data_IF_252582425033
#
_entry.id   IF_252582425033
#
_cell.length_a   1.000
_cell.length_b   1.000
_cell.length_c   1.000
_cell.angle_alpha   90.00
_cell.angle_beta   90.00
_cell.angle_gamma   90.00
#
_symmetry.space_group_name_H-M   'P 1'
#
loop_
_entity.id
_entity.type
_entity.pdbx_description
1 polymer ?
#
# COMPACT_ATOMS: atom_id res chain seq x y z
N UNK A 1 -13.48 3.89 -32.30
CA UNK A 1 -12.23 4.57 -31.81
C UNK A 1 -11.41 3.71 -30.99
N UNK A 2 -10.12 3.80 -31.94
CA UNK A 2 -9.16 2.84 -31.11
C UNK A 2 -9.17 3.48 -29.78
N UNK A 3 -8.45 2.49 -28.40
CA UNK A 3 -8.31 2.88 -27.27
C UNK A 3 -7.01 4.27 -27.33
N UNK A 4 -7.03 5.01 -26.43
CA UNK A 4 -5.76 6.29 -26.15
C UNK A 4 -4.65 5.09 -25.98
N UNK A 5 -4.08 5.45 -27.08
CA UNK A 5 -2.67 4.78 -26.50
C UNK A 5 -2.10 5.47 -25.26
N UNK A 6 -1.54 4.09 -23.94
CA UNK A 6 -2.09 4.38 -22.70
C UNK A 6 -0.42 5.27 -22.45
N UNK A 7 -1.06 6.07 -21.84
CA UNK A 7 0.53 7.05 -21.01
C UNK A 7 1.34 6.81 -20.23
N UNK A 8 2.13 6.64 -20.01
CA UNK A 8 3.22 5.98 -18.67
C UNK A 8 3.11 7.08 -18.20
N UNK A 9 3.00 6.89 -16.37
CA UNK A 9 3.62 8.21 -15.68
C UNK A 9 4.62 9.38 -15.72
N UNK A 10 5.55 8.61 -16.51
CA UNK A 10 6.93 9.33 -17.17
C UNK A 10 6.53 10.36 -18.50
N UNK A 11 5.21 10.40 -18.99
CA UNK A 11 5.01 10.75 -19.92
C UNK A 11 4.01 12.17 -19.90
N UNK A 12 3.28 12.48 -18.78
CA UNK A 12 2.86 13.42 -18.06
C UNK A 12 3.05 14.58 -17.86
N UNK A 13 2.53 15.87 -18.31
CA UNK A 13 3.14 16.89 -18.07
C UNK A 13 3.51 17.55 -17.01
N UNK A 14 4.01 18.16 -16.05
CA UNK A 14 4.04 18.27 -14.58
C UNK A 14 2.93 18.42 -13.70
N UNK A 15 1.99 19.16 -14.80
CA UNK A 15 0.45 20.05 -13.92
C UNK A 15 -0.07 18.66 -13.82
N UNK A 16 -0.10 17.97 -14.90
CA UNK A 16 -1.17 16.61 -14.65
C UNK A 16 -0.69 15.79 -13.90
N UNK A 17 1.05 15.66 -13.76
CA UNK A 17 1.72 14.24 -12.76
C UNK A 17 0.54 15.21 -11.24
N UNK A 18 1.05 16.44 -11.13
CA UNK A 18 0.83 17.34 -9.67
C UNK A 18 -0.33 17.05 -9.18
N UNK A 19 -1.27 17.10 -10.17
CA UNK A 19 -2.64 16.99 -9.77
C UNK A 19 -3.15 15.43 -9.74
N UNK A 20 -2.62 14.32 -10.30
CA UNK A 20 -2.86 13.08 -10.26
C UNK A 20 -2.01 12.35 -8.88
N UNK A 21 -0.98 13.12 -8.74
CA UNK A 21 -0.28 12.65 -7.39
C UNK A 21 -0.97 13.31 -6.05
N UNK A 22 -1.52 14.61 -6.32
CA UNK A 22 -2.12 15.10 -4.83
C UNK A 22 -3.51 14.59 -4.54
N UNK A 23 -4.10 14.30 -5.81
CA UNK A 23 -5.54 13.54 -5.85
C UNK A 23 -5.38 12.41 -5.06
N UNK A 24 -4.22 11.20 -5.62
CA UNK A 24 -4.14 10.14 -5.13
C UNK A 24 -4.03 10.15 -3.59
N UNK A 25 -3.00 11.21 -3.39
CA UNK A 25 -2.26 11.19 -1.91
C UNK A 25 -3.77 11.27 -1.09
N UNK A 26 -4.74 11.78 -1.32
CA UNK A 26 -5.56 12.55 -0.34
C UNK A 26 -6.36 11.33 -0.13
N UNK A 27 -6.90 10.38 -0.97
CA UNK A 27 -6.70 8.78 -0.63
C UNK A 27 -6.40 8.24 0.57
N UNK A 28 -5.12 8.60 0.90
CA UNK A 28 -4.28 8.11 2.01
C UNK A 28 -4.51 8.80 3.44
N UNK A 29 -4.87 10.08 3.22
CA UNK A 29 -5.48 10.74 4.24
C UNK A 29 -6.75 10.05 4.76
N UNK A 30 -7.88 10.09 3.91
CA UNK A 30 -8.90 9.33 4.00
C UNK A 30 -8.51 8.02 4.71
N UNK A 31 -8.01 6.94 4.41
CA UNK A 31 -7.75 5.87 5.28
C UNK A 31 -7.25 6.45 6.59
N UNK A 32 -5.91 6.84 6.38
CA UNK A 32 -5.66 7.59 7.81
C UNK A 32 -6.53 7.23 8.79
N UNK A 33 -7.53 8.45 8.30
CA UNK A 33 -8.43 8.98 9.76
C UNK A 33 -9.73 7.82 9.72
N UNK A 34 -9.93 7.08 8.87
CA UNK A 34 -11.04 5.94 9.48
C UNK A 34 -10.09 4.61 10.20
N UNK A 35 -8.93 4.47 10.08
CA UNK A 35 -8.06 3.47 10.71
C UNK A 35 -8.15 4.41 12.33
N UNK A 36 -7.89 5.31 12.08
CA UNK A 36 -7.84 6.24 13.96
C UNK A 36 -8.61 6.63 14.46
N UNK A 37 -10.29 6.36 13.83
CA UNK A 37 -11.47 6.15 14.37
C UNK A 37 -12.00 4.71 15.01
N UNK A 38 -11.04 3.60 14.50
CA UNK A 38 -11.54 2.05 14.11
C UNK A 38 -11.01 2.06 16.01
N UNK A 39 -9.58 2.16 15.97
CA UNK A 39 -8.78 1.79 17.29
C UNK A 39 -9.48 2.96 18.52
N UNK A 40 -10.11 3.78 18.69
CA UNK A 40 -10.98 4.09 19.60
C UNK A 40 -12.14 3.80 19.78
N UNK A 41 -12.55 3.61 18.99
CA UNK A 41 -13.65 2.82 18.78
C UNK A 41 -13.46 1.14 19.63
N UNK A 42 -12.97 0.65 19.41
CA UNK A 42 -12.75 -0.63 20.00
C UNK A 42 -12.87 -0.46 21.77
N UNK A 43 -12.00 0.85 21.98
CA UNK A 43 -12.07 0.49 23.79
C UNK A 43 -13.80 1.09 24.24
N UNK A 44 -14.66 1.91 23.49
CA UNK A 44 -15.61 2.26 23.36
C UNK A 44 -17.08 0.93 23.16
N UNK A 45 -16.44 0.45 22.71
CA UNK A 45 -17.46 -0.58 22.48
C UNK A 45 -17.33 -1.82 23.05
N UNK A 46 -15.96 -1.81 24.10
CA UNK A 46 -16.19 -2.61 25.26
C UNK A 46 -17.23 -1.65 26.60
N UNK A 47 -17.21 -0.93 26.74
CA UNK A 47 -17.66 -0.43 27.52
C UNK A 47 -19.71 -0.23 27.23
N UNK A 48 -19.68 0.03 26.08
CA UNK A 48 -20.85 0.29 25.95
C UNK A 48 -21.76 -1.04 25.71
N UNK A 49 -21.32 -2.05 25.01
CA UNK A 49 -21.50 -3.53 25.02
C UNK A 49 -21.31 -4.34 26.08
N UNK A 50 -20.69 -3.92 26.91
CA UNK A 50 -20.45 -4.66 28.20
C UNK A 50 -19.74 -6.08 27.07
N UNK A 51 -19.27 -5.95 26.45
CA UNK A 51 -18.09 -7.57 25.55
C UNK A 51 -16.73 -7.75 26.27
N UNK A 52 -16.43 -8.92 26.09
CA UNK A 52 -15.37 -9.33 26.43
C UNK A 52 -14.25 -8.73 25.98
N UNK A 53 -12.89 -9.01 26.26
CA UNK A 53 -11.45 -8.51 25.02
C UNK A 53 -11.43 -8.93 23.95
N UNK A 54 -11.75 -10.30 24.18
CA UNK A 54 -11.84 -11.05 23.04
C UNK A 54 -12.44 -10.87 21.78
N UNK A 55 -14.10 -10.82 22.08
CA UNK A 55 -15.14 -10.51 21.87
C UNK A 55 -14.83 -9.03 20.41
N UNK A 56 -14.12 -7.94 21.42
CA UNK A 56 -13.90 -6.81 20.96
C UNK A 56 -12.57 -6.83 19.59
N UNK A 57 -11.73 -7.87 19.73
CA UNK A 57 -10.92 -7.75 18.62
C UNK A 57 -11.55 -8.59 17.78
N UNK A 58 -12.81 -8.92 17.54
CA UNK A 58 -13.79 -9.21 16.45
C UNK A 58 -13.70 -8.35 14.99
N UNK A 59 -13.48 -7.28 15.61
CA UNK A 59 -13.77 -5.54 15.13
C UNK A 59 -12.29 -5.32 13.73
N UNK A 60 -11.01 -5.92 14.79
CA UNK A 60 -10.29 -5.68 14.40
C UNK A 60 -9.49 -6.67 13.30
N UNK A 61 -9.86 -8.21 13.35
CA UNK A 61 -10.15 -9.23 12.59
C UNK A 61 -11.44 -9.62 11.36
N UNK A 62 -12.41 -8.69 11.13
CA UNK A 62 -12.91 -8.38 10.38
C UNK A 62 -12.41 -7.06 9.92
N UNK A 63 -11.85 -5.70 10.12
CA UNK A 63 -10.86 -5.04 9.26
C UNK A 63 -9.87 -5.81 8.45
N UNK A 64 -8.59 -6.38 9.15
CA UNK A 64 -7.76 -6.89 8.57
C UNK A 64 -8.40 -8.35 7.63
N UNK A 65 -9.11 -8.60 8.40
CA UNK A 65 -9.56 -10.47 7.21
C UNK A 65 -10.00 -9.88 5.91
N UNK A 66 -10.73 -8.63 5.88
CA UNK A 66 -11.09 -7.86 4.86
C UNK A 66 -9.78 -7.81 3.35
N UNK A 67 -8.58 -7.65 4.41
CA UNK A 67 -7.81 -7.24 3.06
C UNK A 67 -7.08 -8.67 2.57
N UNK A 68 -7.28 -9.47 3.50
CA UNK A 68 -6.91 -10.48 3.22
C UNK A 68 -7.84 -11.15 1.98
N UNK A 69 -8.93 -11.11 1.98
CA UNK A 69 -9.76 -11.88 1.30
C UNK A 69 -10.16 -10.89 0.13
N UNK A 70 -10.10 -9.20 0.27
CA UNK A 70 -10.95 -8.67 -0.94
C UNK A 70 -9.58 -7.80 -1.71
N UNK A 71 -8.34 -7.38 -1.47
CA UNK A 71 -7.67 -7.12 -1.57
C UNK A 71 -6.99 -7.60 -3.23
N UNK A 72 -6.64 -9.17 -3.48
CA UNK A 72 -6.11 -9.85 -4.52
C UNK A 72 -7.73 -9.82 -5.85
N UNK A 73 -9.37 -9.55 -4.95
CA UNK A 73 -10.20 -9.37 -5.90
C UNK A 73 -9.76 -7.91 -6.64
N UNK A 74 -9.38 -7.00 -5.74
CA UNK A 74 -9.44 -5.54 -5.97
C UNK A 74 -8.30 -5.44 -7.17
N UNK A 75 -7.17 -5.98 -7.04
CA UNK A 75 -5.47 -5.69 -7.85
C UNK A 75 -6.39 -6.52 -9.47
N UNK A 76 -7.01 -7.65 -9.68
CA UNK A 76 -8.03 -8.56 -10.97
C UNK A 76 -9.23 -7.95 -11.47
N UNK A 77 -9.90 -6.93 -10.40
CA UNK A 77 -11.03 -5.80 -10.96
C UNK A 77 -10.14 -4.79 -11.73
N UNK A 78 -9.52 -4.07 -10.66
CA UNK A 78 -8.29 -3.21 -11.69
C UNK A 78 -8.29 -3.61 -13.00
N UNK A 79 -6.87 -4.53 -12.84
CA UNK A 79 -6.45 -5.16 -14.49
C UNK A 79 -7.75 -5.01 -15.00
N UNK A 80 -8.86 -5.36 -15.11
CA UNK A 80 -9.78 -5.36 -16.45
C UNK A 80 -10.79 -4.25 -16.43
N UNK A 81 -10.54 -3.35 -15.57
CA UNK A 81 -11.62 -2.14 -15.46
C UNK A 81 -10.72 -0.80 -15.25
N UNK A 82 -9.63 -0.63 -14.97
CA UNK A 82 -8.46 0.30 -14.71
C UNK A 82 -8.33 0.90 -13.11
N UNK A 83 -7.72 2.02 -13.08
CA UNK A 83 -7.72 2.64 -11.78
C UNK A 83 -8.28 3.36 -11.54
N UNK A 84 -9.18 4.25 -12.39
CA UNK A 84 -10.58 5.09 -11.87
C UNK A 84 -11.33 4.11 -11.53
N UNK A 85 -11.99 3.22 -11.85
CA UNK A 85 -13.16 2.55 -11.28
C UNK A 85 -12.93 1.68 -10.09
N UNK A 86 -12.01 1.27 -10.07
CA UNK A 86 -11.07 0.30 -8.28
C UNK A 86 -11.44 1.50 -7.51
N UNK A 87 -10.62 2.61 -7.83
CA UNK A 87 -11.04 4.22 -7.14
C UNK A 87 -13.00 4.29 -6.17
N UNK A 88 -13.10 4.22 -7.87
CA UNK A 88 -15.07 4.31 -7.42
C UNK A 88 -15.18 3.06 -6.32
N UNK A 89 -15.43 2.10 -6.59
CA UNK A 89 -15.47 0.71 -6.46
C UNK A 89 -15.22 0.73 -4.43
N UNK A 90 -13.86 1.38 -4.33
CA UNK A 90 -13.18 1.42 -2.87
C UNK A 90 -14.13 2.59 -2.51
N UNK A 91 -14.64 3.54 -2.58
CA UNK A 91 -14.80 4.58 -2.18
C UNK A 91 -16.60 4.07 -1.98
N UNK A 92 -16.95 3.77 -2.65
CA UNK A 92 -18.48 2.80 -2.80
C UNK A 92 -18.77 1.98 -1.57
N UNK A 93 -17.72 1.27 -1.38
CA UNK A 93 -17.84 0.18 -0.53
C UNK A 93 -17.47 0.82 0.92
N UNK A 94 -16.38 2.11 0.94
CA UNK A 94 -16.14 2.38 2.00
C UNK A 94 -17.11 3.20 2.64
N UNK A 95 -17.74 4.36 1.80
CA UNK A 95 -19.11 4.84 2.22
C UNK A 95 -19.88 3.96 2.84
N UNK A 96 -20.42 2.79 1.81
CA UNK A 96 -21.18 1.74 2.23
C UNK A 96 -21.57 1.45 3.47
N UNK A 97 -20.50 0.68 3.94
CA UNK A 97 -19.74 0.23 5.11
C UNK A 97 -20.26 1.23 6.49
N UNK A 98 -19.60 2.66 6.03
CA UNK A 98 -19.33 3.85 7.12
C UNK A 98 -21.39 3.82 7.35
N UNK A 99 -22.02 3.76 6.47
CA UNK A 99 -23.38 3.77 6.38
C UNK A 99 -24.24 3.22 7.52
N UNK A 100 -23.91 1.96 7.06
CA UNK A 100 -24.45 0.48 8.15
C UNK A 100 -24.04 0.82 9.70
N UNK A 101 -23.02 1.33 9.76
CA UNK A 101 -22.72 1.95 11.23
C UNK A 101 -23.85 2.89 11.91
N UNK A 102 -24.57 3.46 11.18
CA UNK A 102 -25.78 4.27 11.81
C UNK A 102 -27.10 3.41 12.42
N UNK A 103 -27.63 2.17 11.30
CA UNK A 103 -28.08 1.25 11.44
C UNK A 103 -27.87 0.44 13.14
N UNK A 104 -26.52 0.25 12.94
CA UNK A 104 -26.02 -0.77 13.70
C UNK A 104 -25.77 -0.18 15.52
N UNK A 105 -25.85 1.41 15.37
CA UNK A 105 -25.60 1.95 16.45
C UNK A 105 -27.37 2.44 16.87
N UNK A 106 -28.37 2.70 16.32
CA UNK A 106 -29.53 2.56 16.65
C UNK A 106 -30.42 1.30 17.10
N UNK A 107 -29.85 0.22 16.87
CA UNK A 107 -30.43 -0.70 17.20
C UNK A 107 -29.59 -1.64 17.95
N UNK A 108 -28.33 -0.72 18.47
CA UNK A 108 -27.27 -1.84 19.42
C UNK A 108 -27.08 -2.71 19.14
N UNK A 109 -26.41 -3.11 17.93
CA UNK A 109 -26.12 -4.54 17.48
C UNK A 109 -24.47 -4.95 17.09
N UNK A 110 -24.12 -5.21 17.84
CA UNK A 110 -22.47 -5.44 17.59
C UNK A 110 -22.13 -6.06 16.61
N UNK A 111 -22.70 -6.99 16.31
CA UNK A 111 -22.78 -7.73 14.78
C UNK A 111 -23.02 -6.95 13.24
N UNK A 112 -23.50 -6.43 13.58
CA UNK A 112 -24.07 -5.31 12.67
C UNK A 112 -22.67 -4.05 12.15
N UNK A 113 -21.94 -3.61 13.65
CA UNK A 113 -20.57 -2.88 13.74
C UNK A 113 -19.29 -4.00 12.60
N UNK A 114 -19.15 -5.39 13.62
CA UNK A 114 -18.45 -6.09 12.69
C UNK A 114 -18.24 -6.59 10.92
N UNK A 115 -19.65 -6.72 11.06
CA UNK A 115 -19.89 -6.65 9.30
C UNK A 115 -19.92 -5.21 8.55
N UNK A 116 -20.08 -4.52 9.17
CA UNK A 116 -20.27 -2.81 8.69
C UNK A 116 -18.76 -2.87 8.84
N UNK A 117 -17.76 -2.94 9.65
CA UNK A 117 -16.20 -3.15 9.42
C UNK A 117 -15.81 -3.69 8.46
N UNK A 118 -16.04 -4.87 7.92
CA UNK A 118 -15.70 -5.67 7.43
C UNK A 118 -15.89 -5.21 5.61
N UNK A 119 -16.96 -4.41 5.71
CA UNK A 119 -17.44 -4.14 4.69
C UNK A 119 -16.14 -2.91 4.09
N UNK A 120 -16.22 -1.99 5.03
CA UNK A 120 -15.60 -0.41 4.98
C UNK A 120 -13.95 -1.20 5.16
N UNK A 121 -13.58 -2.65 5.32
CA UNK A 121 -12.30 -2.95 5.15
C UNK A 121 -12.16 -3.31 3.33
N UNK A 122 -12.98 -4.50 3.15
CA UNK A 122 -13.13 -4.43 1.36
C UNK A 122 -12.74 -3.14 0.71
N UNK A 123 -13.77 -1.98 0.96
CA UNK A 123 -13.48 -0.60 0.65
C UNK A 123 -11.71 -0.03 0.58
N UNK A 124 -11.45 0.16 1.99
CA UNK A 124 -9.60 0.50 2.18
C UNK A 124 -9.12 -0.23 1.69
N UNK A 125 -9.23 -2.23 1.59
CA UNK A 125 -8.33 -2.66 0.52
C UNK A 125 -8.28 -2.19 -0.55
N UNK A 126 -9.01 -2.18 -1.09
CA UNK A 126 -9.39 -1.78 -2.71
C UNK A 126 -8.73 -0.69 -3.09
N UNK A 127 -8.97 0.95 -2.25
CA UNK A 127 -8.69 2.09 -2.42
C UNK A 127 -7.03 2.36 -2.18
N UNK A 128 -6.26 1.03 -1.20
CA UNK A 128 -4.75 0.84 -0.82
C UNK A 128 -4.31 0.65 -2.13
N UNK A 129 -4.81 -0.88 -2.71
CA UNK A 129 -4.19 -1.22 -4.34
C UNK A 129 -4.33 -0.23 -5.43
N UNK A 130 -5.43 0.32 -5.48
CA UNK A 130 -5.55 1.11 -6.17
C UNK A 130 -4.11 2.51 -6.07
N UNK A 131 -4.45 3.33 -4.54
CA UNK A 131 -3.54 4.10 -4.42
C UNK A 131 -2.08 3.78 -4.40
N UNK A 132 -1.22 3.05 -3.79
CA UNK A 132 -0.06 2.56 -3.74
C UNK A 132 0.35 1.84 -4.85
N UNK A 133 -0.39 0.95 -5.86
CA UNK A 133 -0.14 0.99 -7.59
C UNK A 133 0.17 2.09 -8.33
N UNK A 134 -1.18 3.12 -8.13
CA UNK A 134 -1.02 4.29 -9.11
C UNK A 134 0.43 4.91 -8.55
N UNK A 135 0.56 5.37 -7.33
CA UNK A 135 1.32 6.39 -7.22
C UNK A 135 3.18 5.35 -7.68
N UNK A 136 3.12 4.20 -7.13
CA UNK A 136 4.24 3.46 -7.40
C UNK A 136 4.81 3.60 -8.76
N UNK A 137 3.49 3.92 -10.43
CA UNK A 137 4.08 3.66 -11.16
C UNK A 137 3.52 5.17 -12.04
N UNK A 138 3.74 6.07 -11.20
CA UNK A 138 3.10 7.67 -11.40
C UNK A 138 4.84 8.13 -11.88
N UNK A 139 5.37 7.82 -12.71
CA UNK A 139 6.87 8.25 -12.83
C UNK A 139 8.12 7.79 -12.60
N UNK A 140 9.15 7.86 -12.87
CA UNK A 140 9.91 7.27 -12.95
C UNK A 140 10.67 6.01 -11.71
N UNK A 141 10.74 5.07 -12.17
CA UNK A 141 10.69 3.74 -11.22
C UNK A 141 11.36 3.94 -10.01
N UNK A 142 12.82 4.68 -10.05
CA UNK A 142 13.95 5.20 -9.25
C UNK A 142 13.31 5.61 -8.14
N UNK A 143 12.33 6.56 -8.27
CA UNK A 143 11.56 7.03 -7.25
C UNK A 143 10.09 7.26 -6.35
N UNK A 144 9.82 5.73 -6.75
CA UNK A 144 8.61 4.82 -6.10
C UNK A 144 8.76 4.87 -4.88
N UNK A 145 9.83 4.59 -4.27
CA UNK A 145 9.46 4.24 -2.80
C UNK A 145 9.28 5.43 -2.10
N UNK A 146 10.51 6.81 -2.94
CA UNK A 146 9.94 7.90 -1.76
C UNK A 146 8.42 8.81 -2.21
N UNK A 147 8.25 8.51 -3.59
CA UNK A 147 6.73 8.94 -4.01
C UNK A 147 5.66 8.60 -2.97
N UNK A 148 5.56 6.84 -2.67
CA UNK A 148 4.76 5.83 -1.86
C UNK A 148 4.95 6.41 -0.15
N UNK A 149 6.04 6.56 0.10
CA UNK A 149 6.50 6.92 1.42
C UNK A 149 5.76 8.16 1.55
N UNK A 150 6.05 9.84 1.18
CA UNK A 150 5.74 10.70 1.12
C UNK A 150 4.20 10.58 0.92
N UNK A 151 3.24 10.20 0.42
CA UNK A 151 1.85 9.74 0.23
C UNK A 151 1.28 9.54 1.37
N UNK A 152 2.12 8.26 1.78
CA UNK A 152 1.69 7.59 3.08
C UNK A 152 1.74 8.80 4.59
N UNK A 153 2.77 9.22 4.31
CA UNK A 153 2.95 10.64 5.25
C UNK A 153 1.98 10.83 5.91
N UNK A 154 0.49 11.56 4.67
CA UNK A 154 -0.28 11.87 5.03
C UNK A 154 -0.87 11.07 5.83
N UNK A 155 -1.25 9.58 5.29
CA UNK A 155 -1.67 8.80 6.45
C UNK A 155 -1.26 9.08 7.69
N UNK A 156 0.06 8.97 8.23
CA UNK A 156 0.33 9.23 9.51
C UNK A 156 -0.09 10.19 10.45
N UNK A 157 -0.37 11.17 9.73
CA UNK A 157 -0.80 12.80 9.98
C UNK A 157 -2.12 12.64 10.36
N UNK A 158 -3.32 11.81 9.25
CA UNK A 158 -4.82 11.94 9.25
C UNK A 158 -4.78 10.57 10.42
N UNK A 159 -3.91 9.77 10.73
CA UNK A 159 -4.35 8.43 11.70
C UNK A 159 -4.08 9.34 13.51
N UNK A 160 -3.36 10.57 12.84
CA UNK A 160 -3.69 11.48 14.40
C UNK A 160 -4.81 12.13 14.89
N UNK A 161 -5.48 12.39 13.76
CA UNK A 161 -7.06 13.42 14.02
C UNK A 161 -7.75 12.72 14.55
N UNK A 162 -7.72 11.31 13.91
CA UNK A 162 -9.40 10.45 14.68
C UNK A 162 -9.37 10.46 16.41
N UNK A 163 -8.11 9.72 16.75
CA UNK A 163 -8.34 9.76 17.48
C UNK A 163 -8.64 10.96 18.54
N UNK A 164 -8.23 12.43 18.14
CA UNK A 164 -7.86 13.45 18.86
C UNK A 164 -9.62 13.72 18.90
N UNK A 165 -10.24 13.62 17.80
CA UNK A 165 -11.54 13.93 17.74
C UNK A 165 -12.42 13.22 18.22
N UNK A 166 -11.92 11.83 18.16
CA UNK A 166 -13.23 10.94 19.07
C UNK A 166 -12.62 11.17 20.82
N UNK A 167 -11.24 11.20 21.27
CA UNK A 167 -10.98 11.87 22.46
C UNK A 167 -12.42 12.79 23.24
N UNK A 168 -12.50 14.09 22.30
CA UNK A 168 -12.85 15.25 22.65
C UNK A 168 -14.52 14.85 22.46
N UNK A 169 -15.12 14.00 22.12
CA UNK A 169 -16.38 13.84 21.45
C UNK A 169 -17.07 12.62 21.74
N UNK A 170 -16.29 11.54 21.74
CA UNK A 170 -16.60 9.97 22.36
C UNK A 170 -16.44 9.55 23.96
N UNK A 171 -15.94 10.32 24.15
CA UNK A 171 -15.80 9.73 25.21
C UNK A 171 -15.95 11.18 26.26
N UNK A 172 -16.60 12.11 26.36
CA UNK A 172 -16.95 13.08 27.06
C UNK A 172 -18.78 13.33 27.70
N UNK A 173 -18.71 13.12 28.88
CA UNK A 173 -20.13 13.18 29.59
C UNK A 173 -20.86 12.10 29.25
N UNK A 174 -22.58 12.38 28.66
CA UNK A 174 -22.92 11.60 28.15
C UNK A 174 -22.95 10.84 27.26
N UNK A 175 -21.77 10.46 26.42
CA UNK A 175 -21.20 10.43 25.13
C UNK A 175 -20.42 9.17 25.74
N UNK A 176 -20.20 8.99 26.60
CA UNK A 176 -19.08 7.90 26.94
C UNK A 176 -19.54 6.62 27.30
N UNK A 177 -20.93 6.63 27.28
CA UNK A 177 -21.73 5.31 27.36
C UNK A 177 -22.65 5.20 26.52
N UNK A 178 -22.82 6.14 25.76
CA UNK A 178 -24.13 6.66 24.16
C UNK A 178 -23.25 5.78 22.57
N UNK A 179 -23.88 5.25 21.87
CA UNK A 179 -23.72 5.34 20.63
C UNK A 179 -24.22 6.32 19.78
N UNK A 180 -25.21 7.51 20.31
CA UNK A 180 -25.29 8.88 19.45
C UNK A 180 -24.86 9.76 18.84
N UNK A 181 -23.16 9.92 19.23
CA UNK A 181 -22.30 10.68 18.56
C UNK A 181 -21.77 9.44 17.33
N UNK A 182 -21.13 8.30 18.04
CA UNK A 182 -20.46 7.47 17.23
C UNK A 182 -21.49 7.29 15.64
N UNK A 183 -22.53 6.99 15.48
CA UNK A 183 -23.62 7.32 14.50
C UNK A 183 -23.26 8.19 14.03
N UNK A 184 -23.37 9.46 13.90
CA UNK A 184 -23.25 11.07 13.41
C UNK A 184 -21.39 11.08 12.81
N UNK A 185 -20.49 10.51 13.57
CA UNK A 185 -19.26 10.42 12.88
C UNK A 185 -19.13 9.93 12.34
N UNK A 186 -19.85 8.70 11.68
CA UNK A 186 -19.40 7.61 10.69
C UNK A 186 -20.20 7.92 9.77
N UNK A 187 -21.51 8.50 9.42
CA UNK A 187 -22.12 9.40 8.80
C UNK A 187 -21.70 9.94 8.12
N UNK A 188 -20.57 11.29 8.85
CA UNK A 188 -20.04 11.63 8.28
C UNK A 188 -18.39 11.54 7.48
N UNK A 189 -18.15 10.20 8.07
CA UNK A 189 -17.08 9.90 7.07
C UNK A 189 -17.78 9.16 5.89
N UNK A 190 -19.17 8.35 6.24
CA UNK A 190 -19.46 8.36 4.69
C UNK A 190 -19.84 9.24 3.50
N UNK A 191 -20.20 10.30 4.18
CA UNK A 191 -20.14 11.85 3.29
C UNK A 191 -19.11 12.00 2.48
N UNK A 192 -17.88 12.13 3.40
CA UNK A 192 -16.55 12.25 2.87
C UNK A 192 -16.02 11.32 1.91
N UNK A 193 -16.71 10.01 1.67
CA UNK A 193 -16.35 9.04 0.93
C UNK A 193 -17.11 8.95 -0.50
N UNK A 194 -18.41 9.44 -0.14
CA UNK A 194 -18.94 9.97 -1.43
C UNK A 194 -18.74 11.43 -1.95
N UNK A 195 -18.03 12.34 -1.29
CA UNK A 195 -17.77 13.56 -1.63
C UNK A 195 -16.61 13.53 -2.51
N UNK A 196 -15.86 12.56 -2.24
CA UNK A 196 -14.26 12.16 -2.88
C UNK A 196 -14.78 11.33 -3.91
N UNK A 197 -15.62 10.68 -3.92
CA UNK A 197 -16.30 9.38 -5.04
C UNK A 197 -16.53 10.42 -6.27
N UNK A 198 -17.70 11.33 -5.47
CA UNK A 198 -18.31 12.36 -6.86
C UNK A 198 -17.14 13.27 -7.19
N UNK A 199 -15.77 13.67 -6.42
CA UNK A 199 -14.47 14.55 -7.19
C UNK A 199 -13.74 13.68 -7.82
N UNK A 200 -14.00 12.64 -7.50
CA UNK A 200 -13.06 11.50 -8.78
C UNK A 200 -13.66 11.25 -9.79
N UNK A 201 -15.04 10.98 -9.94
CA UNK A 201 -16.04 11.00 -10.73
C UNK A 201 -16.12 12.07 -12.03
N UNK A 202 -15.65 13.58 -11.79
CA UNK A 202 -15.40 14.49 -12.38
C UNK A 202 -13.97 14.91 -12.69
N UNK A 203 -13.08 14.42 -12.26
CA UNK A 203 -11.39 14.33 -12.26
C UNK A 203 -11.02 13.44 -13.73
N UNK A 204 -10.06 14.15 -14.41
CA UNK A 204 -9.55 12.96 -14.95
C UNK A 204 -8.11 12.35 -14.87
N UNK A 205 -7.97 11.68 -14.02
CA UNK A 205 -6.93 10.65 -13.71
C UNK A 205 -6.59 9.99 -14.97
N UNK A 206 -5.26 10.06 -14.74
CA UNK A 206 -4.88 9.47 -16.46
C UNK A 206 -4.62 7.94 -16.22
N UNK A 207 -5.19 6.75 -16.93
CA UNK A 207 -5.10 5.67 -16.75
C UNK A 207 -3.33 5.07 -17.41
N UNK A 208 -3.05 4.55 -16.34
CA UNK A 208 -1.87 3.83 -16.60
C UNK A 208 -1.66 2.72 -16.89
N UNK A 209 -1.65 2.29 -18.60
CA UNK A 209 -2.19 0.53 -18.39
C UNK A 209 -1.26 -0.26 -18.52
N UNK A 210 -1.27 -1.46 -18.10
CA UNK A 210 -0.20 -2.53 -17.97
C UNK A 210 0.57 -2.74 -19.37
N UNK A 211 -0.22 -2.43 -20.56
CA UNK A 211 0.32 -2.86 -21.95
C UNK A 211 1.90 -1.69 -22.26
N UNK A 212 1.49 -0.09 -21.95
CA UNK A 212 2.18 0.93 -21.40
C UNK A 212 3.31 0.63 -20.90
N UNK A 213 2.88 0.06 -19.59
CA UNK A 213 4.46 -0.36 -19.08
C UNK A 213 5.00 -1.51 -19.20
N UNK A 214 4.36 -2.33 -20.15
CA UNK A 214 5.54 -3.62 -20.66
C UNK A 214 5.37 -3.15 -21.48
N UNK A 215 4.85 -2.33 -22.16
CA UNK A 215 6.16 -1.31 -23.64
C UNK A 215 7.64 -0.52 -22.84
N UNK A 216 7.36 -0.28 -22.04
CA UNK A 216 8.42 0.73 -21.37
C UNK A 216 9.72 -0.23 -20.86
N UNK A 217 9.15 -1.53 -20.15
CA UNK A 217 9.92 -2.42 -19.42
C UNK A 217 11.03 -3.06 -20.75
N UNK A 218 10.18 -3.45 -21.59
CA UNK A 218 10.57 -3.91 -23.30
C UNK A 218 12.33 -2.52 -23.63
N UNK A 219 11.34 -1.27 -23.96
CA UNK A 219 12.82 -0.77 -24.58
C UNK A 219 14.01 -0.70 -23.48
N UNK A 220 14.03 -0.98 -22.46
CA UNK A 220 15.57 -1.43 -21.59
C UNK A 220 15.27 -3.32 -21.87
N UNK A 221 14.64 -3.93 -22.72
CA UNK A 221 15.64 -5.75 -23.01
C UNK A 221 14.68 -6.21 -21.93
N UNK A 222 13.80 -5.75 -21.30
CA UNK A 222 13.01 -6.98 -20.90
C UNK A 222 11.61 -7.62 -21.51
N UNK A 223 12.00 -8.24 -22.64
CA UNK A 223 11.14 -8.47 -23.94
C UNK A 223 9.90 -9.73 -22.82
N UNK A 224 9.89 -10.31 -22.28
CA UNK A 224 8.77 -11.05 -21.37
C UNK A 224 8.94 -11.25 -19.82
N UNK A 225 7.72 -10.52 -19.70
CA UNK A 225 7.95 -11.06 -17.77
C UNK A 225 7.56 -12.16 -17.17
N UNK A 226 7.62 -13.38 -18.06
CA UNK A 226 7.00 -14.29 -17.69
C UNK A 226 5.90 -14.73 -16.92
N UNK A 227 5.43 -16.06 -16.24
CA UNK A 227 4.17 -16.76 -15.73
C UNK A 227 3.80 -15.39 -14.18
N UNK A 228 3.03 -15.31 -13.58
CA UNK A 228 2.81 -14.23 -12.53
C UNK A 228 3.39 -15.21 -11.45
N UNK A 229 3.28 -16.42 -11.31
CA UNK A 229 4.03 -17.11 -9.83
C UNK A 229 5.20 -17.38 -10.23
N UNK A 230 6.27 -16.87 -11.26
CA UNK A 230 7.47 -17.04 -11.26
C UNK A 230 8.02 -15.30 -10.57
N UNK A 231 6.77 -15.13 -10.30
CA UNK A 231 7.30 -13.65 -10.19
C UNK A 231 8.53 -13.24 -8.58
N UNK A 232 8.85 -14.33 -8.33
CA UNK A 232 9.53 -14.36 -7.06
C UNK A 232 9.81 -12.95 -5.94
N UNK A 233 10.66 -12.08 -6.35
CA UNK A 233 10.02 -10.56 -5.94
C UNK A 233 8.58 -10.02 -5.13
N UNK A 234 7.62 -10.54 -6.24
CA UNK A 234 6.53 -10.44 -5.75
C UNK A 234 5.73 -11.36 -4.56
N UNK A 235 5.82 -12.55 -4.26
CA UNK A 235 5.61 -13.55 -3.95
C UNK A 235 6.28 -13.37 -2.94
N UNK A 236 7.81 -13.23 -2.64
CA UNK A 236 8.66 -12.93 -1.07
C UNK A 236 8.03 -11.64 -0.45
N UNK A 237 7.99 -10.88 -1.07
CA UNK A 237 7.31 -9.20 -1.32
C UNK A 237 6.03 -9.81 -0.60
N UNK A 238 4.79 -10.19 -0.88
CA UNK A 238 3.97 -10.74 -0.15
C UNK A 238 4.36 -11.35 1.25
N UNK A 239 4.88 -12.27 1.48
CA UNK A 239 5.44 -12.81 2.61
C UNK A 239 5.82 -12.34 3.97
N UNK A 240 6.89 -11.39 3.14
CA UNK A 240 8.05 -9.96 4.07
C UNK A 240 6.56 -8.63 4.52
N UNK A 241 5.82 -8.54 3.51
CA UNK A 241 4.47 -7.68 4.00
C UNK A 241 3.67 -8.00 5.04
N UNK A 242 3.12 -9.37 4.84
CA UNK A 242 2.34 -10.23 5.70
C UNK A 242 2.94 -10.70 7.22
N UNK A 243 4.58 -10.35 7.25
CA UNK A 243 5.17 -10.25 8.50
C UNK A 243 5.35 -8.98 8.76
N UNK A 244 5.60 -8.22 8.51
CA UNK A 244 5.93 -6.72 8.51
C UNK A 244 4.50 -6.14 9.10
N UNK A 245 3.36 -6.48 8.37
CA UNK A 245 2.66 -5.59 9.20
C UNK A 245 1.38 -5.70 10.31
N UNK A 246 2.12 -7.55 10.51
CA UNK A 246 1.47 -8.08 11.67
C UNK A 246 2.38 -7.85 12.63
N UNK A 247 3.54 -7.65 12.44
CA UNK A 247 4.76 -7.61 13.54
C UNK A 247 4.19 -5.75 13.72
N UNK A 248 4.58 -4.71 13.63
CA UNK A 248 3.53 -3.63 13.41
C UNK A 248 2.22 -3.73 13.99
N UNK A 249 1.27 -3.97 13.40
CA UNK A 249 0.02 -3.88 14.65
C UNK A 249 0.35 -4.47 15.94
N UNK A 250 1.47 -5.67 15.58
CA UNK A 250 1.04 -6.00 17.09
C UNK A 250 1.65 -5.59 17.95
N UNK A 251 3.23 -4.69 17.52
CA UNK A 251 3.79 -3.60 18.31
C UNK A 251 2.99 -2.71 18.63
N UNK A 252 2.12 -2.54 18.07
CA UNK A 252 0.83 -1.01 18.52
C UNK A 252 -0.08 -1.45 19.32
N UNK A 253 -0.56 -2.72 19.24
CA UNK A 253 -1.68 -3.23 20.07
C UNK A 253 -1.28 -3.30 21.56
N UNK A 254 0.00 -3.42 21.93
CA UNK A 254 0.58 -3.56 23.28
C UNK A 254 1.74 -2.28 23.58
N UNK A 255 1.51 -1.64 22.85
CA UNK A 255 2.30 0.13 23.61
C UNK A 255 2.07 0.29 25.02
N UNK A 256 0.55 0.19 25.12
CA UNK A 256 0.17 1.22 26.50
C UNK A 256 0.37 0.31 27.38
N UNK A 257 -0.28 -1.05 27.52
CA UNK A 257 0.25 -2.11 28.59
C UNK A 257 1.87 -2.07 28.61
N UNK A 258 2.79 -2.20 27.53
CA UNK A 258 3.91 -2.42 27.74
C UNK A 258 4.70 -1.39 28.24
N UNK A 259 4.37 -0.33 28.52
CA UNK A 259 4.66 1.28 28.88
C UNK A 259 4.25 1.49 30.69
N UNK A 260 3.16 0.94 30.83
CA UNK A 260 2.46 0.92 32.20
C UNK A 260 3.52 -0.16 32.87
N UNK A 261 3.86 -1.55 32.22
CA UNK A 261 4.12 -2.57 32.96
C UNK A 261 5.58 -2.39 33.29
N UNK A 262 6.52 -0.97 32.57
CA UNK A 262 8.18 -0.68 32.98
C UNK A 262 7.90 -0.58 34.19
N UNK A 263 7.55 -0.37 34.97
CA UNK A 263 7.50 -0.68 36.82
C UNK A 263 8.07 0.95 37.13
N UNK A 264 8.58 2.18 36.42
CA UNK A 264 8.93 3.31 35.87
C UNK A 264 7.44 4.58 36.76
N UNK A 265 6.66 4.02 36.99
CA UNK A 265 5.64 4.42 37.17
C UNK A 265 4.30 5.37 36.58
N UNK A 266 4.73 4.70 34.88
CA UNK A 266 3.97 5.38 33.70
C UNK A 266 2.25 5.17 34.02
N UNK A 267 1.32 6.14 34.39
CA UNK A 267 0.27 5.97 34.55
C UNK A 267 -0.78 5.92 32.71
N UNK A 268 -1.79 4.73 32.81
CA UNK A 268 -2.28 4.40 31.35
C UNK A 268 -2.95 5.79 30.57
N UNK A 269 -3.04 6.71 31.59
CA UNK A 269 -2.65 8.54 30.56
C UNK A 269 -1.87 9.22 29.92
N UNK A 270 -0.48 8.77 30.86
CA UNK A 270 0.69 9.34 30.13
C UNK A 270 1.32 7.95 29.14
N UNK A 271 1.07 6.89 29.29
CA UNK A 271 0.91 5.76 28.51
C UNK A 271 0.58 5.60 26.79
N UNK A 272 -0.88 6.17 26.94
CA UNK A 272 -1.31 6.81 25.86
C UNK A 272 -0.63 7.88 24.96
N UNK A 273 -0.43 8.66 25.99
CA UNK A 273 0.28 10.24 25.48
C UNK A 273 1.40 9.57 24.80
N UNK A 274 2.26 9.03 25.52
CA UNK A 274 3.93 8.59 24.73
C UNK A 274 3.24 7.95 23.30
N UNK A 275 2.20 7.03 23.26
CA UNK A 275 1.89 6.33 22.23
C UNK A 275 1.89 7.09 21.10
N UNK A 276 1.03 8.19 20.91
CA UNK A 276 0.63 8.91 20.16
C UNK A 276 2.19 9.71 19.96
N UNK A 277 3.44 9.84 20.48
CA UNK A 277 4.23 10.30 20.18
C UNK A 277 5.37 9.43 19.73
N UNK A 278 4.94 8.57 19.86
CA UNK A 278 5.46 7.19 19.12
C UNK A 278 5.34 6.90 17.48
N UNK A 279 3.81 7.61 17.31
CA UNK A 279 2.99 7.86 16.32
C UNK A 279 3.30 9.12 15.46
N UNK A 280 4.16 10.08 16.65
CA UNK A 280 4.70 11.00 15.59
C UNK A 280 5.95 11.02 15.23
N UNK A 281 6.66 9.96 15.97
CA UNK A 281 7.90 9.73 15.89
C UNK A 281 8.05 8.62 14.63
N UNK A 282 7.21 7.58 13.99
CA UNK A 282 7.21 7.40 12.98
C UNK A 282 6.91 8.21 11.44
N UNK A 283 5.72 9.09 11.72
CA UNK A 283 5.40 9.97 10.74
C UNK A 283 6.33 10.69 10.16
N UNK A 284 7.57 10.87 11.16
CA UNK A 284 8.35 11.94 11.06
C UNK A 284 9.28 11.15 10.51
N UNK A 285 9.91 9.66 10.86
CA UNK A 285 10.66 8.94 9.97
C UNK A 285 10.25 8.66 8.64
N UNK A 286 9.04 8.62 8.27
CA UNK A 286 8.43 8.79 6.59
C UNK A 286 9.33 9.72 5.85
N UNK A 287 8.86 11.13 6.37
CA UNK A 287 9.34 12.34 6.02
C UNK A 287 10.97 12.05 5.83
N UNK A 288 11.98 11.81 6.68
CA UNK A 288 13.13 11.81 6.89
C UNK A 288 13.41 10.59 5.69
N UNK A 289 12.49 9.38 5.57
CA UNK A 289 13.05 7.85 5.35
C UNK A 289 12.69 8.82 3.35
N UNK A 290 11.82 9.37 3.07
CA UNK A 290 12.03 10.04 1.40
C UNK A 290 13.03 10.64 0.74
N UNK A 291 13.61 11.73 2.12
CA UNK A 291 15.14 11.64 1.68
C UNK A 291 15.83 10.90 1.60
N UNK A 292 15.94 9.68 2.57
CA UNK A 292 17.10 8.93 2.32
C UNK A 292 16.95 7.91 1.06
N UNK A 293 15.91 7.81 0.60
CA UNK A 293 14.98 7.00 -0.63
C UNK A 293 15.43 7.77 -1.69
N UNK A 294 15.75 8.70 -1.59
CA UNK A 294 16.50 9.90 -2.75
C UNK A 294 17.61 9.47 -3.35
N UNK A 295 18.20 9.11 -2.26
CA UNK A 295 19.86 9.35 -2.44
C UNK A 295 20.44 7.55 -2.42
N UNK A 296 19.54 6.61 -1.36
CA UNK A 296 20.16 5.82 -1.15
C UNK A 296 19.02 4.40 -1.87
N UNK A 297 19.74 3.47 -2.53
CA UNK A 297 19.30 2.23 -2.96
C UNK A 297 18.05 1.72 -2.00
N UNK A 298 16.54 1.55 -2.23
CA UNK A 298 15.27 0.99 -1.89
C UNK A 298 15.88 -0.01 -0.75
N UNK A 299 16.25 -1.35 -1.63
CA UNK A 299 16.65 -2.69 -0.71
C UNK A 299 17.51 -2.80 0.10
N UNK A 300 18.78 -1.72 0.20
CA UNK A 300 19.25 -1.28 1.06
C UNK A 300 18.87 -1.04 2.28
N UNK A 301 18.08 0.50 2.14
CA UNK A 301 17.44 1.04 2.93
C UNK A 301 16.91 0.57 3.93
N UNK A 302 15.96 -0.55 3.26
CA UNK A 302 15.18 -1.91 4.46
C UNK A 302 15.90 -2.73 4.88
N UNK A 303 17.10 -3.02 4.21
CA UNK A 303 17.84 -4.41 5.52
C UNK A 303 18.22 -3.89 5.77
N UNK A 304 18.56 -2.31 6.31
CA UNK A 304 19.46 -1.31 7.25
C UNK A 304 17.98 -1.56 7.99
N UNK A 305 16.61 -1.11 7.93
CA UNK A 305 15.77 -0.55 8.77
C UNK A 305 15.22 -1.78 9.07
N UNK A 306 15.12 -2.81 8.98
CA UNK A 306 14.82 -4.20 8.88
C UNK A 306 15.50 -4.80 10.19
N UNK A 307 17.08 -4.41 10.15
CA UNK A 307 17.76 -5.05 11.14
C UNK A 307 17.72 -4.57 12.54
N UNK A 308 17.29 -3.12 11.71
CA UNK A 308 17.31 -2.16 13.35
C UNK A 308 16.19 -2.52 14.13
N UNK A 309 14.94 -2.78 13.26
CA UNK A 309 13.52 -3.06 13.72
C UNK A 309 13.34 -4.25 14.39
N UNK A 310 14.61 -5.25 13.81
CA UNK A 310 14.74 -6.48 15.16
C UNK A 310 14.99 -6.36 16.56
N UNK A 311 16.66 -5.69 16.39
CA UNK A 311 17.24 -5.69 17.36
C UNK A 311 16.68 -4.24 18.49
N UNK A 312 15.89 -3.96 17.59
CA UNK A 312 15.07 -2.95 18.69
C UNK A 312 13.78 -3.63 19.40
N UNK A 313 12.98 -4.54 18.64
CA UNK A 313 11.97 -5.00 19.18
C UNK A 313 13.01 -6.02 20.16
N UNK A 314 13.73 -6.59 20.08
CA UNK A 314 14.76 -7.48 21.04
C UNK A 314 15.12 -6.73 22.16
N UNK A 315 15.52 -5.33 21.58
CA UNK A 315 15.95 -4.44 23.28
C UNK A 315 14.67 -3.91 23.96
N UNK A 316 13.16 -3.68 23.19
CA UNK A 316 12.40 -3.88 23.52
C UNK A 316 11.59 -5.15 24.64
N UNK A 317 12.12 -6.34 23.85
CA UNK A 317 11.89 -7.72 25.03
C UNK A 317 12.50 -7.69 26.10
N UNK A 318 13.85 -6.75 25.92
CA UNK A 318 14.53 -7.49 27.26
C UNK A 318 15.29 -6.42 28.17
N UNK A 319 14.42 -4.98 28.02
CA UNK A 319 15.05 -3.64 28.32
C UNK A 319 13.86 -3.62 29.53
N UNK A 320 14.58 -2.74 30.30
CA UNK A 320 13.41 -2.44 31.62
C UNK A 320 13.54 -0.55 31.80
N UNK A 321 12.05 -0.47 32.02
CA UNK A 321 12.27 1.34 32.70
C UNK A 321 12.36 2.51 31.35
N UNK A 322 13.33 3.21 31.55
CA UNK A 322 12.99 3.90 30.61
C UNK A 322 14.16 3.68 29.18
N UNK A 323 14.78 2.71 29.56
CA UNK A 323 15.50 1.67 28.29
C UNK A 323 14.54 0.97 27.21
N UNK A 324 13.73 0.39 27.94
CA UNK A 324 12.74 -0.16 26.83
C UNK A 324 11.69 0.80 26.39
N UNK A 325 11.03 2.09 27.07
CA UNK A 325 10.90 3.05 26.43
C UNK A 325 11.41 3.45 25.19
N UNK A 326 13.08 3.84 25.44
CA UNK A 326 13.63 4.18 24.32
C UNK A 326 14.06 3.37 22.92
N UNK A 327 14.16 1.90 23.50
CA UNK A 327 13.75 1.03 22.44
C UNK A 327 12.68 1.23 21.44
N UNK A 328 11.71 1.13 22.08
CA UNK A 328 9.92 1.19 21.74
C UNK A 328 10.07 2.79 20.52
N UNK A 329 10.48 3.87 20.97
CA UNK A 329 10.50 5.26 20.35
C UNK A 329 11.43 4.76 18.99
N UNK A 330 12.47 3.78 19.41
CA UNK A 330 13.23 3.64 18.00
C UNK A 330 12.76 2.59 16.62
N UNK A 331 12.15 1.71 17.55
CA UNK A 331 11.61 0.58 16.77
C UNK A 331 10.60 1.36 15.87
N UNK A 332 9.41 2.56 16.43
CA UNK A 332 9.00 3.34 15.66
C UNK A 332 9.22 3.70 14.39
N UNK A 333 10.38 4.48 14.70
CA UNK A 333 11.36 4.81 13.81
C UNK A 333 11.96 4.21 12.77
N UNK A 334 12.35 3.35 12.89
CA UNK A 334 13.01 2.26 11.77
C UNK A 334 11.75 1.40 11.20
N UNK A 335 10.38 1.54 12.14
CA UNK A 335 9.16 1.20 11.24
C UNK A 335 8.48 1.87 9.79
N UNK A 336 8.84 3.19 10.02
CA UNK A 336 8.24 4.20 8.93
C UNK A 336 8.28 3.83 7.53
N UNK A 337 9.44 3.29 6.99
CA UNK A 337 9.64 3.24 5.60
C UNK A 337 9.45 2.06 4.88
N UNK A 338 8.85 1.15 6.22
CA UNK A 338 9.71 -0.43 5.72
C UNK A 338 8.27 -1.25 4.32
N UNK A 339 7.00 -0.54 4.87
CA UNK A 339 5.75 -0.94 4.04
C UNK A 339 6.11 -0.53 2.48
N UNK A 340 6.42 0.90 2.39
CA UNK A 340 6.14 1.97 1.17
C UNK A 340 7.80 0.70 0.09
N UNK A 341 8.67 0.75 0.54
CA UNK A 341 9.54 -0.36 0.29
C UNK A 341 9.48 -1.72 -0.36
N UNK A 342 8.55 -2.39 0.99
CA UNK A 342 8.21 -4.18 0.79
C UNK A 342 7.37 -3.50 -0.93
N UNK A 343 6.77 -2.99 -0.90
CA UNK A 343 5.73 -2.63 -1.79
C UNK A 343 5.78 -1.94 -3.24
N UNK A 344 7.16 -1.23 -3.32
CA UNK A 344 7.79 -0.74 -4.55
C UNK A 344 8.94 -1.77 -5.07
N UNK A 345 9.34 -2.71 -4.00
CA UNK A 345 10.48 -3.50 -4.29
C UNK A 345 9.51 -4.64 -4.83
N UNK A 346 8.49 -5.15 -4.09
CA UNK A 346 7.68 -6.44 -4.33
C UNK A 346 7.04 -6.14 -5.75
N UNK A 347 6.63 -4.77 -5.81
CA UNK A 347 5.99 -4.74 -7.78
C UNK A 347 6.93 -3.96 -8.80
N UNK A 348 7.98 -3.84 -8.35
CA UNK A 348 8.79 -3.60 -9.26
C UNK A 348 9.07 -4.46 -10.87
N UNK A 349 9.13 -4.11 -11.94
CA UNK A 349 9.35 -4.70 -13.14
C UNK A 349 7.76 -5.96 -13.28
N UNK A 350 7.20 -5.39 -13.22
CA UNK A 350 5.53 -6.44 -13.19
C UNK A 350 4.72 -6.39 -14.48
N UNK A 351 5.34 -5.16 -14.74
CA UNK A 351 4.25 -5.19 -16.41
C UNK A 351 3.28 -5.31 -16.29
N UNK A 352 2.45 -6.88 -17.09
CA UNK A 352 1.21 -7.14 -17.28
C UNK A 352 0.35 -7.56 -15.90
N UNK A 353 1.29 -7.84 -14.85
CA UNK A 353 1.24 -8.22 -13.47
C UNK A 353 1.33 -7.39 -12.57
N UNK A 354 1.20 -5.73 -12.88
CA UNK A 354 1.38 -5.04 -11.94
C UNK A 354 0.52 -4.61 -11.17
N UNK A 355 -1.29 -4.61 -11.48
CA UNK A 355 -2.23 -4.47 -10.73
C UNK A 355 -2.26 -5.93 -10.33
N UNK A 356 -2.49 -7.24 -10.43
CA UNK A 356 -1.96 -8.34 -9.75
C UNK A 356 -1.63 -8.09 -8.53
N UNK A 357 0.15 -7.87 -8.80
CA UNK A 357 1.27 -8.10 -8.20
C UNK A 357 0.70 -7.23 -6.61
N UNK A 358 0.72 -5.85 -7.20
CA UNK A 358 -0.23 -5.01 -6.01
C UNK A 358 -0.99 -5.41 -4.92
N UNK A 359 -2.13 -6.19 -5.91
CA UNK A 359 -3.24 -7.12 -4.92
C UNK A 359 -2.49 -8.12 -4.04
N UNK A 360 -1.34 -8.51 -4.22
CA UNK A 360 -1.07 -9.91 -3.51
C UNK A 360 -0.57 -9.23 -2.31
N UNK A 361 0.41 -8.15 -2.68
CA UNK A 361 1.59 -7.52 -1.74
C UNK A 361 0.09 -6.51 -0.61
N UNK A 362 -1.00 -6.13 -1.34
CA UNK A 362 -2.01 -5.44 0.01
C UNK A 362 -2.13 -6.79 0.71
N UNK A 363 -2.86 -7.93 -0.05
CA UNK A 363 -3.34 -8.64 0.92
C UNK A 363 -2.52 -9.24 1.74
N UNK A 364 -1.04 -8.44 2.39
CA UNK A 364 -0.39 -8.94 3.27
C UNK A 364 -0.66 -7.86 4.65
N UNK A 365 -1.72 -7.07 3.94
CA UNK A 365 -1.75 -6.14 5.37
C UNK A 365 -2.73 -7.32 6.33
N UNK A 366 -3.54 -8.27 5.57
CA UNK A 366 -4.12 -9.17 6.28
C UNK A 366 -3.62 -9.94 7.81
N UNK A 367 -2.15 -9.82 7.63
CA UNK A 367 -1.57 -10.16 8.97
C UNK A 367 -1.71 -9.38 10.19
N UNK A 368 -1.93 -7.90 10.19
CA UNK A 368 -2.68 -7.48 11.49
C UNK A 368 -3.62 -8.35 11.84
N UNK A 369 -4.52 -9.70 11.27
CA UNK A 369 -5.63 -10.11 12.13
C UNK A 369 -5.11 -11.26 13.00
N UNK A 370 -3.77 -11.40 13.37
CA UNK A 370 -3.40 -13.05 13.94
C UNK A 370 -2.51 -12.46 15.03
N UNK A 371 -0.75 -12.04 13.95
CA UNK A 371 -0.27 -11.45 14.91
C UNK A 371 -0.59 -11.09 16.58
N UNK A 372 -1.58 -10.09 16.30
CA UNK A 372 -1.75 -9.58 17.80
C UNK A 372 -2.20 -10.42 19.02
N UNK A 373 -2.81 -11.63 18.45
CA UNK A 373 -3.65 -12.41 19.16
C UNK A 373 -2.51 -13.48 19.64
N UNK A 374 -1.15 -13.79 18.73
CA UNK A 374 -0.06 -14.86 19.08
C UNK A 374 0.29 -13.92 19.88
N UNK A 375 0.87 -12.65 20.21
CA UNK A 375 1.27 -11.88 20.70
C UNK A 375 0.93 -11.73 21.96
N UNK A 376 -0.55 -11.44 22.09
CA UNK A 376 -1.49 -11.49 23.34
C UNK A 376 -1.46 -13.08 24.10
N UNK A 377 -1.52 -13.81 23.38
CA UNK A 377 -1.43 -15.41 23.73
C UNK A 377 0.07 -15.46 24.89
N UNK A 378 1.05 -14.79 24.25
CA UNK A 378 2.37 -14.77 24.86
C UNK A 378 2.49 -13.87 26.05
N UNK A 379 1.49 -12.68 26.00
CA UNK A 379 1.79 -11.85 26.79
C UNK A 379 1.00 -12.54 28.17
N UNK A 380 -0.08 -13.40 28.20
CA UNK A 380 -0.77 -13.71 29.79
C UNK A 380 -0.16 -15.34 29.98
N UNK A 381 0.70 -15.44 28.83
CA UNK A 381 1.81 -16.62 29.31
C UNK A 381 2.50 -16.36 30.21
N UNK A 382 3.60 -15.61 29.53
CA UNK A 382 4.85 -14.47 30.13
C UNK A 382 5.02 -13.36 30.44
N UNK A 383 5.10 -12.93 29.80
CA UNK A 383 4.37 -10.95 30.35
C UNK A 383 4.16 -10.40 28.91
N UNK A 384 4.12 -8.93 29.18
CA UNK A 384 4.04 -8.02 27.84
C UNK A 384 5.09 -7.69 27.42
N UNK A 385 6.05 -7.92 28.38
CA UNK A 385 7.52 -7.01 27.64
C UNK A 385 7.92 -8.23 26.28
N UNK A 386 8.69 -9.59 27.14
CA UNK A 386 8.18 -10.81 26.67
C UNK A 386 7.41 -11.61 25.18
N UNK A 387 6.27 -10.43 25.09
CA UNK A 387 5.54 -11.13 24.04
C UNK A 387 5.82 -10.52 22.90
N UNK A 388 6.77 -9.11 22.87
CA UNK A 388 7.47 -8.51 21.88
C UNK A 388 8.72 -9.75 21.15
N UNK A 389 8.72 -10.81 21.44
CA UNK A 389 9.42 -11.64 20.59
C UNK A 389 8.54 -11.94 19.69
N UNK A 390 7.26 -11.93 19.40
CA UNK A 390 6.35 -12.28 18.04
C UNK A 390 6.76 -11.26 17.51
N UNK A 391 6.60 -10.13 17.42
CA UNK A 391 6.92 -9.27 16.21
C UNK A 391 8.41 -8.90 15.73
N UNK A 392 8.86 -9.94 17.09
CA UNK A 392 10.62 -10.22 15.81
C UNK A 392 10.59 -10.86 14.88
N UNK A 393 9.91 -11.92 14.97
CA UNK A 393 10.11 -13.29 14.30
C UNK A 393 9.58 -12.36 12.91
N UNK A 394 8.56 -11.53 12.45
CA UNK A 394 7.88 -10.62 11.69
C UNK A 394 9.08 -9.66 10.99
N UNK A 395 9.66 -9.16 11.57
CA UNK A 395 11.30 -8.38 11.37
C UNK A 395 12.28 -8.90 10.85
N UNK A 396 12.53 -10.53 11.46
CA UNK A 396 13.44 -11.34 10.57
C UNK A 396 13.22 -11.41 9.21
N UNK A 397 11.89 -11.90 8.79
CA UNK A 397 11.18 -12.57 7.69
C UNK A 397 11.18 -11.18 6.91
N UNK A 398 11.12 -9.98 7.18
CA UNK A 398 11.35 -8.90 6.44
C UNK A 398 12.54 -8.74 6.22
N UNK A 399 13.84 -8.66 6.67
CA UNK A 399 15.01 -8.63 6.71
C UNK A 399 15.24 -8.97 5.80
N UNK A 400 15.38 -10.59 6.03
CA UNK A 400 15.10 -11.69 5.34
C UNK A 400 15.20 -11.49 3.55
N UNK A 401 14.18 -11.14 3.71
CA UNK A 401 13.67 -10.58 1.82
C UNK A 401 14.12 -9.68 1.44
N UNK A 402 14.72 -8.28 2.23
CA UNK A 402 15.53 -7.47 1.62
C UNK A 402 16.50 -7.72 1.69
N UNK A 403 17.65 -8.34 2.27
CA UNK A 403 19.13 -8.89 2.16
C UNK A 403 18.92 -9.59 0.91
N UNK A 404 17.89 -10.65 0.59
CA UNK A 404 18.00 -11.40 -0.61
C UNK A 404 17.95 -10.70 -1.69
N UNK A 405 17.05 -9.33 -1.84
CA UNK A 405 17.07 -8.67 -2.79
C UNK A 405 18.90 -8.15 -3.52
N UNK A 406 19.29 -7.78 -2.01
CA UNK A 406 20.62 -6.99 -2.15
C UNK A 406 21.95 -7.96 -2.68
N UNK A 407 21.31 -8.85 -2.19
CA UNK A 407 22.08 -10.09 -2.99
C UNK A 407 22.20 -10.26 -4.15
N UNK A 408 21.16 -10.66 -4.49
CA UNK A 408 19.79 -10.26 -5.77
C UNK A 408 21.11 -9.87 -6.89
N UNK A 409 20.53 -8.50 -6.33
CA UNK A 409 20.95 -7.44 -6.89
C UNK A 409 22.29 -7.21 -7.45
N UNK A 410 23.07 -7.55 -5.81
CA UNK A 410 24.84 -7.46 -5.51
C UNK A 410 25.34 -8.63 -7.25
N UNK A 411 24.95 -10.00 -7.15
CA UNK A 411 25.29 -10.86 -7.73
C UNK A 411 25.03 -10.51 -9.39
N UNK A 412 24.13 -10.13 -9.76
CA UNK A 412 23.27 -9.48 -11.27
C UNK A 412 24.57 -8.13 -11.17
N UNK A 413 24.21 -7.15 -11.01
CA UNK A 413 24.14 -6.08 -11.44
C UNK A 413 25.70 -5.07 -10.37
N UNK A 414 26.63 -5.84 -9.58
CA UNK A 414 27.47 -5.60 -9.14
C UNK A 414 26.51 -4.30 -7.38
N UNK A 415 27.08 -4.47 -6.53
CA UNK A 415 26.77 -3.97 -5.10
C UNK A 415 26.46 -2.58 -5.50
N UNK A 416 25.10 -1.77 -5.25
CA UNK A 416 25.34 -0.79 -5.31
C UNK A 416 24.30 -0.21 -3.92
N UNK A 417 25.02 1.07 -3.77
CA UNK A 417 24.91 2.13 -2.16
C UNK A 417 23.88 2.68 -3.26
N UNK A 418 23.78 4.02 -4.25
CA UNK A 418 23.19 4.72 -4.21
C UNK A 418 21.75 4.06 -5.18
N UNK A 419 20.70 5.15 -4.96
CA UNK A 419 19.93 4.63 -5.78
C UNK A 419 19.92 4.65 -7.37
N UNK A 420 19.71 4.38 -8.12
CA UNK A 420 20.05 4.61 -10.08
C UNK A 420 18.51 4.19 -10.61
N UNK A 421 18.56 4.90 -11.23
CA UNK A 421 17.76 5.08 -12.22
C UNK A 421 17.88 3.77 -13.73
N UNK A 422 17.86 2.71 -13.05
CA UNK A 422 17.76 1.15 -14.33
C UNK A 422 17.82 1.39 -15.59
N UNK A 423 16.38 2.13 -15.95
CA UNK A 423 15.96 2.78 -17.16
C UNK A 423 16.55 3.45 -17.89
N UNK A 424 17.12 4.24 -17.02
CA UNK A 424 17.99 5.46 -17.37
C UNK A 424 19.33 4.75 -17.81
N UNK A 425 20.10 3.95 -16.97
CA UNK A 425 21.42 3.25 -17.48
C UNK A 425 21.26 2.56 -18.70
N UNK A 426 20.08 1.36 -18.39
CA UNK A 426 19.84 0.89 -19.65
C UNK A 426 19.44 1.56 -20.88
N UNK A 427 18.88 2.44 -21.13
CA UNK A 427 18.79 3.49 -22.63
C UNK A 427 19.90 4.34 -23.04
N UNK A 428 20.58 4.74 -22.11
CA UNK A 428 22.13 5.09 -22.22
C UNK A 428 22.60 3.78 -23.07
N UNK A 429 23.10 2.83 -22.14
CA UNK A 429 23.97 1.54 -22.82
C UNK A 429 23.31 1.39 -24.10
N UNK A 430 22.17 1.38 -24.84
CA UNK A 430 21.24 0.95 -25.78
C UNK A 430 22.02 1.36 -26.63
N UNK A 431 21.25 3.36 -26.19
CA UNK A 431 22.32 4.17 -27.47
C UNK A 431 23.27 4.63 -27.58
N UNK A 432 24.21 3.91 -26.76
CA UNK A 432 25.28 3.66 -26.85
C UNK A 432 26.11 2.69 -27.96
N UNK A 433 25.21 0.95 -27.30
CA UNK A 433 25.09 0.61 -28.47
C UNK A 433 25.29 0.29 -30.04
N UNK A 434 24.00 1.36 -30.28
CA UNK A 434 23.24 1.47 -31.64
C UNK A 434 23.36 3.05 -31.97
N UNK A 435 24.19 3.73 -31.87
CA UNK A 435 24.17 5.51 -32.15
C UNK A 435 23.51 5.53 -33.72
N UNK A 436 22.46 6.75 -33.54
CA UNK A 436 21.57 6.63 -34.19
C UNK A 436 22.03 7.18 -35.79
N UNK A 437 23.58 7.74 -35.64
CA UNK A 437 24.02 7.86 -36.44
C UNK A 437 24.34 6.41 -37.79
N UNK A 438 24.26 5.23 -37.50
CA UNK A 438 24.20 3.78 -38.20
C UNK A 438 22.92 4.06 -39.04
N UNK A 439 21.66 4.64 -38.86
CA UNK A 439 20.60 3.89 -39.39
C UNK A 439 20.07 5.31 -40.62
N UNK A 440 21.04 6.29 -40.59
CA UNK A 440 20.91 7.16 -42.16
C UNK A 440 21.57 6.75 -43.29
N UNK A 441 22.92 5.77 -42.93
CA UNK A 441 23.31 5.49 -43.94
C UNK A 441 23.08 4.23 -44.89
N UNK A 442 21.51 2.87 -43.98
CA UNK A 442 21.20 2.01 -44.86
C UNK A 442 19.89 2.26 -45.43
N UNK A 443 19.36 3.07 -45.35
CA UNK A 443 18.16 3.37 -45.74
C UNK A 443 17.86 4.73 -47.51
N UNK A 444 19.11 4.47 -48.07
CA UNK A 444 18.98 4.65 -49.80
C UNK A 444 18.41 3.14 -50.73
N UNK A 445 17.39 2.59 -50.50
CA UNK A 445 16.92 1.73 -51.74
C UNK A 445 15.79 1.49 -51.69
N UNK A 446 14.91 1.83 -52.66
CA UNK A 446 13.59 1.81 -53.05
C UNK A 446 12.36 1.13 -52.31
N UNK A 447 12.05 2.35 -52.06
CA UNK A 447 10.51 2.03 -52.22
C UNK A 447 9.96 2.67 -53.16
N UNK A 448 9.43 3.02 -54.19
CA UNK A 448 9.23 3.05 -55.11
C UNK A 448 7.39 2.98 -55.53
N UNK A 449 6.67 3.70 -54.78
CA UNK A 449 5.64 4.01 -54.76
C UNK A 449 4.52 3.57 -56.29
N UNK A 450 4.17 2.43 -56.13
CA UNK A 450 3.24 2.35 -57.34
C UNK A 450 1.80 2.57 -57.70
N UNK A 451 1.25 3.85 -57.64
CA UNK A 451 0.40 4.40 -57.51
C UNK A 451 -0.39 3.27 -58.87
N UNK A 452 -2.19 3.19 -58.83
CA UNK A 452 -2.32 2.18 -59.89
C UNK A 452 -3.33 3.23 -60.26
N UNK A 453 -2.64 4.11 -61.54
CA UNK A 453 -3.62 4.87 -62.83
C UNK A 453 -4.34 3.73 -63.39
N UNK A 454 -5.64 4.63 -63.44
CA UNK A 454 -7.01 3.65 -64.20
C UNK A 454 -6.82 3.66 -65.44
N UNK A 455 -7.21 2.53 -66.48
CA UNK A 455 -7.73 3.17 -67.58
C UNK A 455 -8.08 1.39 -68.05
N UNK A 456 -9.26 1.54 -68.83
CA UNK A 456 -10.12 0.98 -69.89
C UNK A 456 -9.88 -0.53 -70.85
N UNK A 457 -10.68 -1.02 -70.72
CA UNK A 457 -11.70 -2.08 -71.66
C UNK A 457 -11.20 -2.83 -72.56
N UNK A 458 -11.57 -4.12 -72.72
CA UNK A 458 -11.92 -5.10 -73.83
C UNK A 458 -12.06 -6.09 -73.40
N UNK A 459 -13.33 -6.57 -73.41
CA UNK A 459 -14.57 -7.47 -74.41
C UNK A 459 -13.44 -8.82 -74.65
N UNK A 460 -14.82 -9.68 -74.43
CA UNK A 460 -14.62 -10.90 -75.04
C UNK A 460 -13.89 -12.47 -75.14
N UNK A 461 -14.00 -13.19 -74.43
CA UNK A 461 -14.64 -14.88 -75.26
C UNK A 461 -14.40 -15.74 -74.43
N UNK A 462 -15.18 -16.51 -73.80
CA UNK A 462 -15.11 -17.63 -74.02
C UNK A 462 -14.58 -18.99 -74.30
N UNK A 463 -14.91 -19.87 -73.48
CA UNK A 463 -15.10 -21.51 -73.57
C UNK A 463 -14.10 -22.22 -72.89
N UNK A 464 -14.67 -22.72 -71.51
CA UNK A 464 -15.05 -23.71 -71.70
C UNK A 464 -13.86 -25.38 -71.47
N UNK A 465 -14.47 -25.68 -70.91
CA UNK A 465 -14.23 -27.56 -70.19
C UNK A 465 -12.75 -27.59 -69.48
N UNK A 466 -13.12 -28.18 -68.23
CA UNK A 466 -14.24 -29.97 -67.72
C UNK A 466 -12.60 -30.57 -67.23
N UNK A 467 -13.05 -31.17 -66.21
CA UNK A 467 -12.89 -32.99 -66.28
C UNK A 467 -10.70 -32.60 -65.02
N UNK A 468 -11.15 -33.26 -64.01
CA UNK A 468 -9.84 -33.51 -63.33
C UNK A 468 -9.96 -33.41 -61.73
#
# INVERSE_FOLDING_TARGET
MSPPVGTTGSQLSRGRWAFAFALVTSLFFTWGFAYGLLDVLNAHFQTVFHITKLQSTLLQLAYFGAYFVYAPFAGVFMKRYGYKRGIHMGLGLYSLGAIFFWPSAKFQKYGGFVGSTFVIGCGLATLEVAANSYIAVLGSPKHAAARLNFSQGFQGVASFAGPMIASKWFFLGKNATTLDTVQWVYLAVAGLGVVLNILFFFCDLPEITEDALTAEIAEVGIKDVGPFWKQYRCIFGWVAQTSYVGAQVGVAAFVVNFLVDQGVGISQSRASQLFSYCQITFTGGRFIGVVLLHFIDPALLLSFYGICCTAFAIGVSQATGYGGVGCLFCLFFFESICYPCIFTLGTKNLGVHTKRGSGLIVMGVGGGAWYPSAQGALADAASTRRSYLVPVSGYIAMSLYAIGLVVDQAIKNGFRFRNVDEFAVKRAAVSEAYPASGLLESGESTYRTKTPDSEKKGSVDMVEQVEG
#
